data_IF_085229539857
#
_entry.id   IF_085229539857
#
_cell.length_a   1.000
_cell.length_b   1.000
_cell.length_c   1.000
_cell.angle_alpha   90.00
_cell.angle_beta   90.00
_cell.angle_gamma   90.00
#
_symmetry.space_group_name_H-M   'P 1'
#
loop_
_entity.id
_entity.type
_entity.pdbx_description
1 polymer ?
#
# COMPACT_ATOMS: atom_id res chain seq x y z
N UNK A 1 -11.90 -3.72 -11.20
CA UNK A 1 -11.13 -2.84 -10.41
C UNK A 1 -9.42 -2.69 -11.10
N UNK A 2 -8.59 -1.63 -11.26
CA UNK A 2 -7.52 -1.21 -12.11
C UNK A 2 -5.98 -1.57 -10.87
N UNK A 3 -5.04 -1.90 -11.49
CA UNK A 3 -3.87 -2.07 -10.90
C UNK A 3 -3.12 -0.63 -10.76
N UNK A 4 -2.78 -0.47 -9.39
CA UNK A 4 -1.49 0.73 -9.09
C UNK A 4 -0.27 0.32 -8.76
N UNK A 5 0.45 0.58 -9.59
CA UNK A 5 2.06 0.56 -9.78
C UNK A 5 2.58 1.90 -9.29
N UNK A 6 3.14 1.42 -8.07
CA UNK A 6 4.34 2.31 -7.84
C UNK A 6 5.97 1.74 -7.29
N UNK A 7 6.02 1.03 -8.38
CA UNK A 7 7.04 0.30 -8.21
C UNK A 7 8.34 1.69 -8.66
N UNK A 8 9.56 1.16 -7.62
CA UNK A 8 10.51 2.78 -7.23
C UNK A 8 10.02 4.19 -7.58
N UNK A 9 8.61 3.97 -6.71
CA UNK A 9 7.78 5.38 -6.54
C UNK A 9 7.93 5.44 -5.37
N UNK A 10 6.84 7.11 -5.23
CA UNK A 10 6.92 7.33 -3.75
C UNK A 10 5.42 7.89 -4.02
N UNK A 11 4.47 7.22 -2.75
CA UNK A 11 3.05 8.01 -2.31
C UNK A 11 3.22 8.43 -0.81
N UNK A 12 3.11 9.66 -0.72
CA UNK A 12 2.80 10.57 1.16
C UNK A 12 1.94 11.03 0.92
N UNK A 13 0.95 10.99 2.02
CA UNK A 13 0.04 11.69 2.22
C UNK A 13 0.17 12.29 4.03
N UNK A 14 -0.03 13.71 4.06
CA UNK A 14 0.30 14.16 5.09
C UNK A 14 -1.02 14.15 6.19
N UNK A 15 -1.85 13.25 6.02
CA UNK A 15 -2.61 13.35 6.22
C UNK A 15 -3.76 11.78 6.80
N UNK A 16 -4.41 11.06 6.69
CA UNK A 16 -5.46 10.09 6.84
C UNK A 16 -5.53 10.23 4.98
N UNK A 17 -5.31 8.84 4.58
CA UNK A 17 -5.23 8.76 3.33
C UNK A 17 -5.77 7.06 2.89
N UNK A 18 -6.83 6.71 1.90
CA UNK A 18 -7.31 5.56 0.81
C UNK A 18 -6.84 5.37 0.38
N UNK A 19 -6.06 4.36 -0.36
CA UNK A 19 -5.86 3.83 -1.86
C UNK A 19 -6.68 2.72 -1.58
N UNK A 20 -7.31 2.99 -3.28
CA UNK A 20 -8.66 1.37 -3.49
C UNK A 20 -7.95 1.19 -4.59
N UNK A 21 -7.82 0.07 -5.52
CA UNK A 21 -7.12 -0.10 -6.47
C UNK A 21 -7.63 -1.50 -6.69
N UNK A 22 -7.41 -2.70 -7.32
CA UNK A 22 -7.70 -4.00 -7.77
C UNK A 22 -6.51 -4.96 -6.97
N UNK A 23 -5.25 -4.38 -7.73
CA UNK A 23 -4.15 -4.99 -7.16
C UNK A 23 -2.96 -3.61 -7.16
N UNK A 24 -2.44 -3.81 -6.14
CA UNK A 24 -1.18 -2.59 -5.84
C UNK A 24 0.13 -3.39 -5.69
N UNK A 25 0.92 -2.77 -7.16
CA UNK A 25 1.97 -3.08 -6.99
C UNK A 25 3.42 -2.02 -6.46
N UNK A 26 3.90 -2.63 -4.99
CA UNK A 26 4.48 -1.44 -4.33
C UNK A 26 6.12 -1.92 -4.32
N UNK A 27 6.73 -2.59 -5.26
CA UNK A 27 7.65 -3.33 -5.31
C UNK A 27 9.06 -2.01 -5.18
N UNK A 28 10.07 -2.34 -4.89
CA UNK A 28 10.85 -1.00 -4.66
C UNK A 28 10.51 -0.18 -4.38
N UNK A 29 9.17 0.08 -3.91
CA UNK A 29 8.60 1.27 -3.76
C UNK A 29 8.05 2.06 -2.39
N UNK A 30 7.49 3.10 -1.99
CA UNK A 30 6.93 3.64 -0.84
C UNK A 30 5.82 4.13 -0.49
N UNK A 31 4.70 3.46 -0.14
CA UNK A 31 3.67 4.34 0.70
C UNK A 31 4.35 4.89 1.94
N UNK A 32 3.57 5.95 2.44
CA UNK A 32 3.73 6.51 3.43
C UNK A 32 2.42 7.81 4.01
N UNK A 33 1.84 6.84 5.29
CA UNK A 33 0.79 7.64 5.81
C UNK A 33 1.46 8.42 7.10
N UNK A 34 1.18 9.68 7.05
CA UNK A 34 1.49 10.19 8.33
C UNK A 34 0.26 10.29 9.45
N UNK A 35 -0.79 10.03 9.32
CA UNK A 35 -1.67 9.75 10.50
C UNK A 35 -2.24 8.49 9.84
N UNK A 36 -2.97 8.37 9.36
CA UNK A 36 -3.99 7.01 9.10
C UNK A 36 -3.81 6.38 7.16
N UNK A 37 -3.37 5.47 7.33
CA UNK A 37 -3.13 4.96 6.07
C UNK A 37 -4.33 3.74 5.79
N UNK A 38 -5.64 3.54 4.78
CA UNK A 38 -6.49 2.80 4.77
C UNK A 38 -6.06 1.97 3.11
N UNK A 39 -5.62 1.04 3.25
CA UNK A 39 -5.54 0.42 2.14
C UNK A 39 -6.63 -0.89 2.01
N UNK A 40 -7.49 -0.61 0.19
CA UNK A 40 -8.54 -1.22 -0.07
C UNK A 40 -8.16 -1.67 -1.32
N UNK A 41 -7.59 -3.23 -1.51
CA UNK A 41 -7.25 -3.65 -2.52
C UNK A 41 -7.48 -4.62 -2.61
N UNK A 42 -7.44 -5.96 -4.12
CA UNK A 42 -7.76 -7.05 -3.84
C UNK A 42 -6.50 -7.79 -3.82
N UNK A 43 -5.47 -7.40 -3.74
CA UNK A 43 -4.21 -7.84 -3.51
C UNK A 43 -2.91 -6.70 -3.50
N UNK A 44 -1.96 -6.68 -2.88
CA UNK A 44 -0.68 -6.08 -2.16
C UNK A 44 0.71 -7.03 -2.85
N UNK A 45 1.21 -6.59 -3.21
CA UNK A 45 2.03 -7.26 -3.85
C UNK A 45 3.51 -5.70 -3.44
N UNK A 46 4.06 -6.01 -1.85
CA UNK A 46 5.52 -5.29 -1.17
C UNK A 46 6.32 -5.54 -0.87
N UNK A 47 7.19 -6.21 -2.24
CA UNK A 47 8.17 -7.00 -1.78
C UNK A 47 9.78 -6.16 -2.22
N UNK A 48 10.21 -6.09 -1.22
CA UNK A 48 11.25 -5.03 -1.17
C UNK A 48 10.58 -3.63 -1.29
N UNK A 49 9.87 -3.58 -1.35
CA UNK A 49 8.69 -2.32 -0.75
C UNK A 49 8.40 -1.25 0.67
N UNK A 50 8.21 -0.69 1.04
CA UNK A 50 7.40 0.03 1.98
C UNK A 50 6.28 0.56 2.03
N UNK A 51 5.30 0.22 2.86
CA UNK A 51 4.04 0.83 3.45
C UNK A 51 4.09 0.70 4.69
N UNK A 52 3.97 2.01 5.04
CA UNK A 52 4.00 2.38 6.32
C UNK A 52 3.30 3.62 6.95
N UNK A 53 2.87 3.80 7.83
CA UNK A 53 2.22 4.80 8.65
C UNK A 53 2.34 5.12 9.79
N UNK A 54 2.12 6.59 10.49
CA UNK A 54 2.39 7.02 11.68
C UNK A 54 1.60 7.10 12.70
N UNK A 55 0.50 6.98 12.64
CA UNK A 55 -0.37 6.76 14.08
C UNK A 55 -1.12 5.27 13.56
N UNK A 56 -1.51 4.72 11.95
CA UNK A 56 -2.40 3.77 12.19
C UNK A 56 -2.54 3.16 10.90
N UNK A 57 -2.45 2.17 10.48
CA UNK A 57 -2.98 1.38 9.25
C UNK A 57 -4.24 0.73 9.28
N UNK A 58 -4.69 0.18 8.06
CA UNK A 58 -5.52 -0.46 8.15
C UNK A 58 -5.96 -0.96 6.87
N UNK A 59 -5.44 -2.86 6.68
CA UNK A 59 -5.67 -2.86 4.96
C UNK A 59 -6.95 -3.80 5.31
N UNK A 60 -7.33 -3.75 4.50
CA UNK A 60 -8.88 -4.40 3.99
C UNK A 60 -8.60 -4.84 2.51
N UNK A 61 -8.08 -6.33 2.60
CA UNK A 61 -7.54 -7.19 1.43
C UNK A 61 -8.71 -8.24 0.69
N UNK A 62 -8.40 -8.09 -0.55
CA UNK A 62 -9.48 -8.98 -0.63
C UNK A 62 -8.89 -10.61 -0.90
N UNK A 63 -9.68 -11.75 -1.57
CA UNK A 63 -9.33 -12.84 -1.36
C UNK A 63 -7.84 -13.23 -1.96
N UNK A 64 -7.26 -12.16 -3.05
CA UNK A 64 -6.43 -12.82 -3.93
C UNK A 64 -4.92 -13.18 -3.37
N UNK A 65 -4.79 -11.90 -1.96
CA UNK A 65 -2.94 -12.70 -1.57
C UNK A 65 -2.70 -11.08 -1.15
N UNK A 66 -1.73 -11.57 0.29
CA UNK A 66 -0.68 -10.22 0.75
C UNK A 66 0.12 -10.69 0.60
N UNK A 67 1.29 -10.18 -0.27
CA UNK A 67 2.91 -10.65 -0.29
C UNK A 67 3.89 -9.17 0.26
N UNK A 68 3.92 -9.45 1.27
CA UNK A 68 4.90 -8.72 1.84
C UNK A 68 6.16 -9.11 2.27
N UNK A 69 7.25 -8.90 1.52
CA UNK A 69 8.27 -9.51 1.72
C UNK A 69 9.52 -8.47 1.88
N UNK A 70 10.39 -8.49 2.78
CA UNK A 70 11.98 -7.46 3.15
C UNK A 70 11.52 -6.00 3.29
N UNK A 71 10.41 -6.16 4.57
CA UNK A 71 9.87 -4.66 5.01
C UNK A 71 10.96 -4.07 5.81
#
# INVERSE_FOLDING_TARGET
MGQLDNRLGFIGAGKAATLRAGQVDNRQGSVVGSDQLHVQATGLDNREGNVQSVKGMNLSLGDTSLDNRSG
#
